data_IF_777139507202
#
_entry.id   IF_777139507202
#
_cell.length_a   1.000
_cell.length_b   1.000
_cell.length_c   1.000
_cell.angle_alpha   90.00
_cell.angle_beta   90.00
_cell.angle_gamma   90.00
#
_symmetry.space_group_name_H-M   'P 1'
#
loop_
_entity.id
_entity.type
_entity.pdbx_description
1 polymer ?
#
# COMPACT_ATOMS: atom_id res chain seq x y z
N UNK A 1 60.42 -38.83 -46.88
CA UNK A 1 60.91 -40.18 -46.42
C UNK A 1 59.69 -40.49 -45.39
N UNK A 2 58.66 -41.46 -45.90
CA UNK A 2 57.98 -42.68 -44.92
C UNK A 2 56.88 -41.79 -44.16
N UNK A 3 55.99 -41.50 -44.05
CA UNK A 3 54.61 -42.78 -43.83
C UNK A 3 54.48 -43.07 -42.79
N UNK A 4 53.20 -42.89 -42.17
CA UNK A 4 52.04 -43.84 -41.56
C UNK A 4 51.53 -43.15 -40.36
N UNK A 5 50.17 -42.92 -40.72
CA UNK A 5 48.97 -43.46 -40.63
C UNK A 5 48.48 -44.42 -39.65
N UNK A 6 47.09 -43.37 -39.09
CA UNK A 6 45.62 -43.58 -38.84
C UNK A 6 45.97 -44.50 -37.25
N UNK A 7 44.94 -43.22 -36.18
CA UNK A 7 43.95 -44.13 -35.57
C UNK A 7 42.68 -43.23 -35.56
N UNK A 8 41.85 -43.32 -35.88
CA UNK A 8 40.43 -42.83 -35.72
C UNK A 8 39.77 -43.42 -34.12
N UNK A 9 39.79 -42.04 -33.06
CA UNK A 9 38.80 -42.38 -32.02
C UNK A 9 37.68 -41.17 -31.92
N UNK A 10 36.87 -41.85 -32.15
CA UNK A 10 35.59 -41.05 -31.53
C UNK A 10 35.44 -40.75 -30.18
N UNK A 11 35.95 -39.56 -29.71
CA UNK A 11 35.45 -38.57 -28.66
C UNK A 11 34.18 -37.52 -28.56
N UNK A 12 33.31 -38.33 -28.15
CA UNK A 12 31.87 -37.60 -28.31
C UNK A 12 32.48 -36.27 -27.06
N UNK A 13 32.28 -34.92 -27.53
CA UNK A 13 32.83 -33.92 -26.58
C UNK A 13 31.14 -33.63 -26.10
N UNK A 14 30.65 -33.97 -24.84
CA UNK A 14 29.57 -33.18 -24.70
C UNK A 14 29.42 -31.84 -24.35
N UNK A 15 29.27 -30.96 -24.91
CA UNK A 15 28.92 -29.39 -24.72
C UNK A 15 28.38 -29.34 -23.50
N UNK A 16 28.50 -29.07 -22.37
CA UNK A 16 28.14 -28.51 -21.35
C UNK A 16 28.04 -26.63 -21.77
N UNK A 17 26.77 -26.33 -22.15
CA UNK A 17 26.50 -25.04 -22.29
C UNK A 17 25.76 -25.00 -21.06
N UNK A 18 26.38 -24.16 -19.89
CA UNK A 18 26.60 -23.43 -18.68
C UNK A 18 25.86 -21.85 -19.33
N UNK A 19 24.35 -22.27 -19.86
CA UNK A 19 23.52 -20.92 -19.82
C UNK A 19 23.77 -20.17 -18.21
N UNK A 20 24.82 -19.09 -18.03
CA UNK A 20 23.81 -17.89 -17.23
C UNK A 20 23.07 -17.58 -17.52
N UNK A 21 22.15 -17.62 -16.67
CA UNK A 21 20.65 -16.85 -17.31
C UNK A 21 20.81 -15.99 -16.01
N UNK A 22 20.50 -14.40 -16.71
CA UNK A 22 20.45 -13.36 -15.60
C UNK A 22 19.09 -14.16 -15.08
N UNK A 23 19.05 -14.34 -13.57
CA UNK A 23 17.99 -14.62 -12.86
C UNK A 23 17.44 -13.17 -12.71
N UNK A 24 17.58 -12.21 -13.32
CA UNK A 24 16.69 -11.15 -13.44
C UNK A 24 15.68 -11.63 -12.14
N UNK A 25 15.28 -11.90 -10.95
CA UNK A 25 14.06 -12.60 -10.09
C UNK A 25 12.90 -10.76 -10.22
N UNK A 26 12.63 -10.78 -11.14
CA UNK A 26 11.01 -10.16 -11.17
C UNK A 26 9.89 -10.70 -10.05
N UNK A 27 10.70 -10.70 -9.26
CA UNK A 27 9.32 -10.76 -7.70
C UNK A 27 8.32 -10.06 -8.08
N UNK A 28 7.79 -10.51 -9.17
CA UNK A 28 6.12 -9.83 -9.23
C UNK A 28 5.28 -10.49 -7.30
N UNK A 29 5.43 -9.19 -6.88
CA UNK A 29 4.65 -9.06 -5.59
C UNK A 29 3.15 -9.63 -5.55
N UNK A 30 3.00 -11.15 -5.97
CA UNK A 30 2.13 -12.40 -6.22
C UNK A 30 2.41 -12.53 -4.76
N UNK A 31 1.83 -11.59 -3.38
CA UNK A 31 1.82 -11.98 -1.80
C UNK A 31 0.57 -13.42 -1.69
N UNK A 32 0.90 -14.32 -2.39
CA UNK A 32 0.46 -15.67 -2.42
C UNK A 32 0.47 -16.30 -0.92
N UNK A 33 0.04 -15.87 -0.09
CA UNK A 33 0.05 -15.95 1.11
C UNK A 33 -0.48 -17.74 1.30
N UNK A 34 -0.03 -18.66 1.07
CA UNK A 34 -0.12 -20.04 0.97
C UNK A 34 -1.31 -20.36 0.43
N UNK A 35 -1.35 -21.59 -0.45
CA UNK A 35 -2.29 -21.84 -0.91
C UNK A 35 -4.23 -21.75 -1.05
N UNK A 36 -4.32 -20.61 -1.99
CA UNK A 36 -5.28 -20.08 -2.25
C UNK A 36 -6.08 -19.31 -1.13
N UNK A 37 -5.20 -18.60 -0.51
CA UNK A 37 -5.96 -17.88 0.92
C UNK A 37 -5.84 -16.56 0.49
N UNK A 38 -5.72 -16.05 -1.04
CA UNK A 38 -5.63 -14.77 -1.40
C UNK A 38 -6.56 -14.09 -1.17
N UNK A 39 -7.33 -13.03 -1.95
CA UNK A 39 -7.98 -11.74 -1.25
C UNK A 39 -9.13 -11.92 -1.36
N UNK A 40 -9.87 -13.20 -0.88
CA UNK A 40 -11.11 -13.73 -0.63
C UNK A 40 -11.71 -14.00 -1.76
N UNK A 41 -13.08 -14.73 -1.97
CA UNK A 41 -14.13 -14.71 -2.90
C UNK A 41 -15.43 -14.82 -2.71
N UNK A 42 -16.43 -13.97 -3.50
CA UNK A 42 -17.46 -14.13 -2.96
C UNK A 42 -18.21 -15.60 -2.49
N UNK A 43 -18.96 -14.51 -1.09
CA UNK A 43 -19.53 -15.50 -0.02
C UNK A 43 -21.01 -16.79 -0.66
N UNK A 44 -20.82 -17.81 -0.71
CA UNK A 44 -21.64 -18.90 -1.08
C UNK A 44 -23.19 -18.36 -0.76
N UNK A 45 -23.95 -18.72 -2.12
CA UNK A 45 -25.19 -18.48 -1.58
C UNK A 45 -25.90 -18.88 -1.07
N UNK A 46 -25.76 -19.72 0.06
CA UNK A 46 -26.54 -20.49 1.16
C UNK A 46 -26.48 -19.48 2.13
N UNK A 47 -25.62 -18.67 2.65
CA UNK A 47 -25.79 -17.51 3.69
C UNK A 47 -26.84 -16.86 3.03
N UNK A 48 -27.44 -16.49 1.77
CA UNK A 48 -28.33 -15.50 1.43
C UNK A 48 -28.22 -13.77 2.13
N UNK A 49 -27.34 -13.59 1.46
CA UNK A 49 -26.91 -12.06 2.03
C UNK A 49 -27.24 -11.65 1.40
N UNK A 50 -27.75 -9.97 1.47
CA UNK A 50 -28.06 -9.38 0.03
C UNK A 50 -27.18 -8.53 -0.68
N UNK A 51 -27.49 -7.89 -1.50
CA UNK A 51 -26.51 -7.11 -2.10
C UNK A 51 -25.44 -6.46 -1.51
N UNK A 52 -24.07 -6.51 -2.03
CA UNK A 52 -23.19 -5.98 -1.53
C UNK A 52 -22.61 -4.35 -1.99
N UNK A 53 -22.91 -2.86 -0.91
CA UNK A 53 -22.30 -1.87 -0.90
C UNK A 53 -20.58 -1.82 -0.64
N UNK A 54 -20.17 -2.78 0.53
CA UNK A 54 -19.14 -2.71 0.90
C UNK A 54 -18.27 -3.69 0.28
N UNK A 55 -17.00 -3.44 0.13
CA UNK A 55 -16.20 -4.70 -0.64
C UNK A 55 -14.76 -4.68 0.72
N UNK A 56 -14.79 -6.44 1.19
CA UNK A 56 -13.74 -6.51 2.02
C UNK A 56 -12.57 -7.13 1.19
N UNK A 57 -11.59 -7.06 1.16
CA UNK A 57 -10.31 -7.13 0.45
C UNK A 57 -9.46 -7.93 1.19
N UNK A 58 -9.70 -9.02 1.68
CA UNK A 58 -8.61 -9.93 2.81
C UNK A 58 -7.29 -9.25 2.11
N UNK A 59 -6.34 -9.10 2.86
CA UNK A 59 -4.76 -8.57 2.85
C UNK A 59 -4.06 -10.00 3.45
N UNK A 60 -4.38 -10.34 4.83
CA UNK A 60 -3.86 -11.44 5.56
C UNK A 60 -4.80 -12.19 5.96
N UNK A 61 -4.06 -13.35 6.79
CA UNK A 61 -4.93 -14.05 7.28
C UNK A 61 -4.14 -15.60 8.19
N UNK A 62 -4.52 -15.55 9.20
CA UNK A 62 -3.62 -16.67 10.19
C UNK A 62 -3.90 -16.90 11.65
N UNK A 63 -3.59 -18.12 11.87
CA UNK A 63 -4.41 -18.81 12.72
C UNK A 63 -3.22 -18.58 13.91
N UNK A 64 -3.73 -19.01 15.46
CA UNK A 64 -2.97 -19.16 16.65
C UNK A 64 -3.71 -19.99 17.24
N UNK A 65 -2.68 -21.18 18.19
CA UNK A 65 -3.29 -22.18 19.31
C UNK A 65 -3.49 -20.61 20.39
N UNK A 66 -4.18 -21.75 20.86
CA UNK A 66 -5.17 -22.84 20.89
C UNK A 66 -6.04 -23.34 19.61
N UNK A 67 -6.84 -21.85 19.36
CA UNK A 67 -7.83 -21.58 18.50
C UNK A 67 -8.16 -20.03 18.23
N UNK A 68 -7.29 -19.20 18.10
CA UNK A 68 -7.30 -17.87 17.26
C UNK A 68 -7.33 -17.95 15.88
N UNK A 69 -7.98 -16.88 15.30
CA UNK A 69 -8.21 -16.60 14.07
C UNK A 69 -7.96 -15.49 13.88
N UNK A 70 -6.79 -14.68 13.35
CA UNK A 70 -6.97 -13.12 12.77
C UNK A 70 -6.97 -13.15 11.43
N UNK A 71 -8.11 -12.09 10.91
CA UNK A 71 -7.99 -11.85 9.73
C UNK A 71 -7.65 -10.46 9.52
N UNK A 72 -6.62 -9.74 8.15
CA UNK A 72 -6.55 -8.81 8.34
C UNK A 72 -7.00 -7.78 6.95
N UNK A 73 -7.65 -7.50 6.57
CA UNK A 73 -8.61 -6.69 5.63
C UNK A 73 -8.78 -5.22 5.18
N UNK A 74 -8.99 -4.64 4.15
CA UNK A 74 -9.45 -3.28 3.64
C UNK A 74 -10.90 -3.28 3.66
N UNK A 75 -11.68 -2.54 4.26
CA UNK A 75 -12.86 -1.74 3.44
C UNK A 75 -13.18 -0.99 2.68
N UNK A 76 -13.27 -0.60 1.54
CA UNK A 76 -14.09 -0.10 0.53
C UNK A 76 -15.56 -0.06 0.14
N UNK A 77 -15.56 1.17 0.01
CA UNK A 77 -16.96 1.24 -0.72
C UNK A 77 -17.21 0.39 -2.00
N UNK A 78 -18.25 0.46 -2.86
CA UNK A 78 -18.14 0.03 -4.53
C UNK A 78 -17.37 1.26 -5.05
N UNK A 79 -17.15 2.24 -4.82
CA UNK A 79 -16.62 2.97 -6.05
C UNK A 79 -15.08 3.23 -5.57
N UNK A 80 -14.61 2.66 -4.51
CA UNK A 80 -13.27 1.82 -3.66
C UNK A 80 -12.81 3.09 -2.70
N UNK A 81 -13.68 4.02 -2.32
CA UNK A 81 -13.26 4.96 -1.27
C UNK A 81 -13.17 4.01 0.22
N UNK A 82 -12.12 4.28 0.41
CA UNK A 82 -11.90 3.48 2.03
C UNK A 82 -12.79 4.14 3.35
N UNK A 83 -13.26 2.82 3.77
CA UNK A 83 -14.25 2.97 4.83
C UNK A 83 -13.87 2.57 6.01
N UNK A 84 -13.44 4.03 6.72
CA UNK A 84 -12.77 3.84 8.03
C UNK A 84 -14.25 4.04 9.38
N UNK A 85 -13.50 3.92 10.57
CA UNK A 85 -14.06 3.98 11.98
C UNK A 85 -15.35 2.41 12.30
N UNK A 86 -15.16 1.35 11.43
CA UNK A 86 -15.74 0.33 11.80
C UNK A 86 -15.29 -0.28 12.90
N UNK A 87 -16.33 -0.89 14.25
CA UNK A 87 -15.76 -1.68 15.46
C UNK A 87 -16.33 -2.99 15.41
N UNK A 88 -16.03 -3.89 16.13
CA UNK A 88 -16.51 -5.16 15.60
C UNK A 88 -17.85 -5.24 15.69
N UNK A 89 -18.77 -4.84 16.52
CA UNK A 89 -20.08 -5.20 16.59
C UNK A 89 -20.93 -5.15 15.00
N UNK A 90 -19.92 -4.36 14.16
CA UNK A 90 -20.56 -4.11 12.81
C UNK A 90 -20.11 -5.40 11.90
N UNK A 91 -19.30 -6.29 12.62
CA UNK A 91 -18.74 -7.19 12.25
C UNK A 91 -19.43 -8.77 12.64
N UNK A 92 -20.19 -9.48 11.18
CA UNK A 92 -20.76 -11.30 11.93
C UNK A 92 -19.59 -12.11 10.98
N UNK A 93 -18.51 -12.99 11.66
CA UNK A 93 -18.61 -14.57 11.51
C UNK A 93 -19.08 -15.48 11.56
N UNK A 94 -18.70 -16.08 9.88
CA UNK A 94 -19.25 -17.33 10.06
C UNK A 94 -18.59 -18.40 9.54
N UNK A 95 -18.91 -19.62 10.46
CA UNK A 95 -17.83 -20.82 9.81
C UNK A 95 -18.42 -21.60 9.17
N UNK A 96 -18.16 -22.27 8.58
CA UNK A 96 -18.57 -24.12 7.52
C UNK A 96 -17.73 -25.10 7.73
N UNK A 97 -17.99 -25.92 8.76
CA UNK A 97 -17.09 -27.21 8.88
C UNK A 97 -17.29 -28.64 7.82
N UNK A 98 -16.41 -29.37 7.11
CA UNK A 98 -16.51 -30.31 6.60
C UNK A 98 -17.98 -30.74 6.09
N UNK A 99 -18.64 -31.02 7.39
CA UNK A 99 -20.64 -31.51 7.29
C UNK A 99 -20.93 -30.60 7.24
N UNK A 100 -20.97 -29.30 7.31
CA UNK A 100 -21.93 -28.43 7.12
C UNK A 100 -22.50 -28.11 6.03
N UNK A 101 -23.74 -28.16 6.11
CA UNK A 101 -24.76 -27.81 4.70
C UNK A 101 -24.52 -26.38 3.91
N UNK A 102 -24.07 -25.37 5.02
CA UNK A 102 -24.03 -24.18 4.87
C UNK A 102 -23.16 -23.63 6.23
N UNK A 103 -22.99 -22.62 6.10
CA UNK A 103 -22.60 -21.74 7.29
C UNK A 103 -22.88 -21.35 8.28
N UNK A 104 -21.94 -21.71 9.69
CA UNK A 104 -23.23 -21.40 11.30
C UNK A 104 -22.45 -20.11 11.77
N UNK A 105 -23.27 -19.05 11.99
CA UNK A 105 -23.09 -18.13 12.69
C UNK A 105 -22.18 -18.02 14.26
N UNK A 106 -21.36 -17.48 14.12
CA UNK A 106 -20.21 -17.82 15.67
C UNK A 106 -20.56 -16.61 16.28
N UNK A 107 -21.04 -17.02 17.94
CA UNK A 107 -21.48 -16.00 18.93
C UNK A 107 -20.51 -15.15 19.13
N UNK A 108 -20.86 -13.52 18.97
CA UNK A 108 -19.98 -12.53 19.04
C UNK A 108 -19.55 -12.65 20.92
N UNK A 109 -20.42 -13.07 21.65
CA UNK A 109 -19.67 -13.48 23.16
C UNK A 109 -19.00 -14.11 23.67
N UNK A 110 -19.09 -15.57 22.67
CA UNK A 110 -18.11 -16.74 23.18
C UNK A 110 -16.83 -16.53 22.04
N UNK A 111 -16.68 -16.07 20.94
CA UNK A 111 -15.85 -16.00 20.40
C UNK A 111 -14.76 -14.86 20.47
N UNK A 112 -15.03 -14.03 21.26
CA UNK A 112 -14.38 -12.89 22.10
C UNK A 112 -14.16 -11.99 20.85
N UNK A 113 -14.48 -11.63 19.90
CA UNK A 113 -14.01 -10.82 18.47
C UNK A 113 -14.08 -9.88 19.14
N UNK A 114 -12.95 -9.15 18.52
CA UNK A 114 -12.36 -7.59 18.42
C UNK A 114 -11.80 -6.99 17.12
N UNK A 115 -11.91 -5.74 17.13
CA UNK A 115 -10.82 -5.29 16.21
C UNK A 115 -9.52 -4.71 16.78
N UNK A 116 -8.84 -5.30 16.56
CA UNK A 116 -7.28 -5.06 17.21
C UNK A 116 -7.05 -3.43 16.81
N UNK A 117 -6.60 -2.83 17.29
CA UNK A 117 -5.51 -1.24 17.46
C UNK A 117 -4.15 -1.95 17.42
N UNK A 118 -4.04 -2.48 15.66
CA UNK A 118 -2.68 -3.07 15.88
C UNK A 118 -1.65 -2.69 14.97
N UNK A 119 -0.34 -2.05 15.93
CA UNK A 119 0.83 -0.97 15.24
C UNK A 119 1.56 -2.51 14.81
N UNK A 120 2.18 -3.07 15.69
CA UNK A 120 2.58 -4.38 15.08
C UNK A 120 2.68 -4.97 13.85
N UNK A 121 1.46 -4.97 12.75
CA UNK A 121 1.41 -5.53 11.55
C UNK A 121 0.64 -4.91 10.35
N UNK A 122 0.58 -3.79 10.56
CA UNK A 122 0.29 -2.66 9.96
C UNK A 122 1.22 -1.55 10.04
N UNK A 123 2.29 -1.12 9.12
CA UNK A 123 2.99 -0.14 8.92
C UNK A 123 2.38 0.93 7.69
N UNK A 124 2.44 2.53 7.92
CA UNK A 124 1.51 3.18 6.66
C UNK A 124 2.76 3.90 6.76
N UNK A 125 3.30 4.37 5.58
CA UNK A 125 4.63 5.14 5.01
C UNK A 125 3.74 6.11 4.16
N UNK A 126 4.44 7.54 4.17
CA UNK A 126 4.12 8.46 3.29
C UNK A 126 5.58 9.01 3.03
N UNK A 127 5.07 8.94 1.24
CA UNK A 127 6.24 9.26 1.17
C UNK A 127 5.86 11.06 -0.16
N UNK A 128 6.22 12.12 0.50
CA UNK A 128 6.18 13.72 0.58
C UNK A 128 6.98 13.53 -1.19
N UNK A 129 6.49 14.01 -2.03
CA UNK A 129 7.69 14.72 -3.12
C UNK A 129 7.27 15.74 -3.36
N UNK A 130 8.57 16.96 -3.35
CA UNK A 130 8.35 18.73 -3.42
C UNK A 130 8.85 18.86 -5.02
N UNK A 131 8.35 19.34 -5.67
CA UNK A 131 8.92 20.51 -6.61
C UNK A 131 9.60 21.40 -6.14
N UNK A 132 10.86 21.52 -5.66
CA UNK A 132 11.79 22.80 -5.96
C UNK A 132 12.52 23.31 -6.78
N UNK A 133 11.61 23.49 -8.20
CA UNK A 133 12.08 23.97 -9.34
C UNK A 133 11.93 25.15 -9.34
N UNK A 134 12.66 26.36 -9.93
CA UNK A 134 13.16 28.00 -9.84
C UNK A 134 11.79 28.45 -9.55
N UNK A 135 10.17 28.26 -10.29
CA UNK A 135 8.98 28.92 -10.24
C UNK A 135 8.41 28.44 -9.08
N UNK A 136 8.68 27.62 -8.08
CA UNK A 136 8.36 27.30 -6.72
C UNK A 136 9.11 28.00 -6.06
N UNK A 137 10.48 27.78 -5.84
CA UNK A 137 11.70 28.58 -5.10
C UNK A 137 11.32 30.45 -5.14
N UNK A 138 11.13 30.69 -6.12
CA UNK A 138 10.68 31.96 -6.59
C UNK A 138 9.51 32.76 -5.87
N UNK A 139 8.69 31.85 -5.97
CA UNK A 139 7.17 32.38 -5.91
C UNK A 139 6.13 31.81 -4.74
N UNK A 140 6.27 30.86 -4.26
CA UNK A 140 5.53 30.22 -3.80
C UNK A 140 5.92 28.93 -2.50
N UNK A 141 7.30 29.13 -2.05
CA UNK A 141 8.07 28.75 -1.07
C UNK A 141 7.91 28.64 0.01
N UNK A 142 7.26 29.98 0.72
CA UNK A 142 7.18 30.05 2.19
C UNK A 142 5.96 29.43 2.16
N UNK A 143 4.57 29.29 1.37
CA UNK A 143 3.33 29.18 1.25
C UNK A 143 3.69 27.23 1.39
N UNK A 144 4.48 26.93 0.28
CA UNK A 144 4.84 25.62 0.20
C UNK A 144 5.20 24.55 1.89
N UNK A 145 6.11 25.64 2.26
CA UNK A 145 6.97 25.21 3.61
C UNK A 145 5.51 25.19 4.60
N UNK A 146 4.41 26.33 4.58
CA UNK A 146 3.77 25.82 5.44
C UNK A 146 2.64 24.98 4.97
N UNK A 147 2.39 24.79 4.31
CA UNK A 147 1.62 23.59 3.82
C UNK A 147 1.89 22.48 4.16
N UNK A 148 3.32 22.24 3.35
CA UNK A 148 3.95 20.80 4.13
C UNK A 148 4.11 20.68 5.24
N UNK A 149 3.97 21.51 6.16
CA UNK A 149 4.39 21.30 7.77
C UNK A 149 2.58 21.07 8.53
N UNK A 150 1.84 21.46 8.12
CA UNK A 150 0.43 21.40 8.24
C UNK A 150 0.35 19.70 8.08
N UNK A 151 0.54 19.89 6.72
CA UNK A 151 0.23 18.24 6.31
C UNK A 151 1.43 16.92 7.38
N UNK A 152 2.50 17.52 7.47
CA UNK A 152 2.56 16.77 8.70
C UNK A 152 2.63 16.52 9.43
N UNK A 153 2.23 17.64 10.17
CA UNK A 153 0.95 17.63 11.48
C UNK A 153 -0.56 16.89 11.67
N UNK A 154 -0.57 17.09 10.43
CA UNK A 154 -2.28 16.26 10.19
C UNK A 154 -2.13 14.91 9.98
N UNK A 155 -0.95 13.96 8.91
CA UNK A 155 -0.98 12.90 8.57
C UNK A 155 -0.16 11.83 9.86
N UNK A 156 0.97 12.22 10.62
CA UNK A 156 1.25 11.75 11.47
C UNK A 156 0.93 11.58 12.71
N UNK A 157 0.65 11.00 13.61
CA UNK A 157 -0.56 10.83 14.96
C UNK A 157 0.29 11.91 15.71
N UNK A 158 -0.60 11.96 16.49
CA UNK A 158 -0.11 13.04 17.93
C UNK A 158 0.98 12.19 18.96
N UNK A 159 0.95 10.93 18.74
CA UNK A 159 1.77 9.85 19.88
C UNK A 159 2.69 9.74 18.80
N UNK A 160 3.99 9.59 18.74
CA UNK A 160 4.53 9.00 17.73
C UNK A 160 5.12 7.23 17.86
N UNK A 161 4.67 7.10 16.93
CA UNK A 161 4.30 5.25 16.64
C UNK A 161 5.24 4.88 15.49
N UNK A 162 5.44 3.78 15.96
CA UNK A 162 6.74 3.25 14.84
C UNK A 162 5.75 2.76 13.99
N UNK A 163 4.47 2.51 13.68
CA UNK A 163 3.84 1.73 12.07
C UNK A 163 3.37 3.36 11.28
N UNK A 164 3.99 4.83 11.76
CA UNK A 164 3.46 5.84 10.88
C UNK A 164 4.83 6.25 10.23
N UNK A 165 5.29 6.12 9.36
CA UNK A 165 6.32 7.08 8.71
C UNK A 165 6.57 7.64 7.91
N UNK A 166 6.89 8.75 7.59
CA UNK A 166 7.23 9.73 6.47
C UNK A 166 8.56 9.84 6.45
N UNK A 167 8.90 9.75 4.95
CA UNK A 167 10.10 10.39 4.15
C UNK A 167 9.79 11.80 3.15
N UNK A 168 10.95 12.44 2.85
CA UNK A 168 10.15 13.62 2.28
C UNK A 168 11.79 13.54 1.41
N UNK A 169 10.70 13.92 0.21
CA UNK A 169 12.27 13.58 -1.24
C UNK A 169 11.75 15.11 -1.88
N UNK A 170 12.71 15.70 -2.90
CA UNK A 170 12.23 16.87 -3.85
C UNK A 170 13.03 16.73 -5.12
N UNK A 171 12.45 17.06 -6.00
CA UNK A 171 13.06 17.10 -7.22
C UNK A 171 12.82 18.48 -7.93
N UNK A 172 14.03 18.59 -9.42
CA UNK A 172 14.15 19.55 -9.86
C UNK A 172 14.23 19.43 -11.07
N UNK A 173 14.35 19.85 -12.45
CA UNK A 173 15.21 19.11 -13.98
C UNK A 173 16.34 17.94 -13.28
N UNK A 174 17.02 17.71 -12.83
CA UNK A 174 18.02 16.69 -12.72
C UNK A 174 17.24 15.34 -12.54
N UNK A 175 18.37 14.13 -13.19
CA UNK A 175 17.52 13.17 -13.05
C UNK A 175 17.80 12.43 -11.84
N UNK A 176 17.31 13.13 -10.98
CA UNK A 176 17.70 12.75 -9.65
C UNK A 176 16.42 13.00 -8.45
N UNK A 177 15.89 12.08 -7.51
CA UNK A 177 15.11 12.48 -7.04
C UNK A 177 15.58 12.51 -5.85
N UNK A 178 15.84 13.89 -4.95
CA UNK A 178 17.07 14.13 -3.73
C UNK A 178 16.21 13.75 -2.56
N UNK A 179 16.50 13.58 -1.34
CA UNK A 179 16.35 12.91 -0.37
C UNK A 179 16.15 14.37 0.80
N UNK A 180 15.52 14.45 1.37
CA UNK A 180 15.76 15.97 2.16
C UNK A 180 15.06 15.28 3.79
N UNK A 181 14.68 14.46 3.87
CA UNK A 181 14.49 13.65 5.23
C UNK A 181 14.07 12.14 4.85
N UNK A 182 14.97 11.43 5.60
CA UNK A 182 14.81 9.67 5.84
C UNK A 182 13.37 9.21 6.12
N UNK A 183 12.56 8.13 5.78
CA UNK A 183 11.60 7.41 6.80
C UNK A 183 12.20 7.62 8.17
N UNK A 184 11.04 8.96 9.05
CA UNK A 184 10.98 8.80 10.63
C UNK A 184 9.68 8.70 10.93
N UNK A 185 9.34 8.32 12.18
CA UNK A 185 8.11 8.72 12.79
C UNK A 185 8.15 10.27 13.80
N UNK A 186 9.46 10.88 13.21
CA UNK A 186 9.42 11.97 14.21
C UNK A 186 8.88 13.56 13.41
N UNK A 187 7.86 13.84 14.12
CA UNK A 187 7.50 14.76 13.46
C UNK A 187 8.30 16.20 13.53
N UNK A 188 8.81 16.15 14.09
CA UNK A 188 10.17 17.55 14.44
C UNK A 188 11.01 17.49 13.52
N UNK A 189 11.90 16.08 13.29
CA UNK A 189 12.72 16.22 12.34
C UNK A 189 12.19 16.45 10.59
N UNK A 190 10.97 15.91 10.36
CA UNK A 190 10.57 16.61 9.43
C UNK A 190 10.10 17.38 9.08
N UNK A 191 9.25 18.55 10.01
CA UNK A 191 9.27 19.91 10.50
C UNK A 191 10.32 20.79 10.29
N UNK A 192 11.59 20.22 10.77
CA UNK A 192 12.95 20.99 10.53
C UNK A 192 13.29 20.76 9.36
N UNK A 193 13.19 19.52 8.83
CA UNK A 193 13.96 19.37 7.20
C UNK A 193 13.22 20.28 6.41
N UNK A 194 11.63 20.29 6.46
CA UNK A 194 10.77 21.06 5.71
C UNK A 194 11.34 23.32 5.81
N UNK A 195 11.36 23.56 6.96
CA UNK A 195 11.83 24.74 7.67
C UNK A 195 12.96 25.31 7.00
N UNK A 196 14.23 24.04 7.15
CA UNK A 196 15.45 24.79 6.40
C UNK A 196 15.49 24.39 5.00
N UNK A 197 14.69 24.09 4.05
CA UNK A 197 14.42 24.35 2.78
C UNK A 197 14.80 25.66 2.40
N UNK A 198 16.22 25.97 1.28
CA UNK A 198 15.99 27.56 1.22
C UNK A 198 15.94 27.58 -0.61
N UNK A 199 16.01 29.58 -0.90
CA UNK A 199 15.39 29.43 -2.20
C UNK A 199 16.85 29.05 -3.42
N UNK A 200 17.93 28.42 -2.37
CA UNK A 200 19.00 27.95 -3.35
C UNK A 200 19.46 26.71 -3.21
N UNK A 201 18.27 25.81 -3.20
CA UNK A 201 18.41 24.65 -2.95
C UNK A 201 18.32 23.71 -4.41
N UNK A 202 17.96 24.02 -4.77
CA UNK A 202 17.63 23.85 -6.34
C UNK A 202 19.33 24.12 -7.13
N UNK A 203 19.71 23.82 -8.45
CA UNK A 203 20.31 23.90 -8.92
C UNK A 203 19.91 23.94 -10.57
N UNK A 204 18.76 23.21 -10.81
CA UNK A 204 18.46 23.29 -12.32
C UNK A 204 16.92 23.79 -12.07
N UNK A 205 16.82 24.50 -12.92
CA UNK A 205 15.45 25.36 -12.66
C UNK A 205 14.15 24.95 -13.89
N UNK A 206 14.57 23.87 -14.01
CA UNK A 206 13.39 22.77 -14.56
C UNK A 206 12.87 21.73 -13.82
N UNK A 207 11.87 21.01 -14.62
CA UNK A 207 11.30 19.95 -13.93
C UNK A 207 10.95 18.71 -13.93
N UNK A 208 11.96 17.41 -13.28
CA UNK A 208 11.16 16.18 -13.68
C UNK A 208 10.75 15.72 -12.99
N UNK A 209 9.33 15.65 -14.10
CA UNK A 209 8.12 15.64 -13.30
C UNK A 209 8.03 13.87 -13.38
N UNK A 210 7.85 13.35 -14.14
CA UNK A 210 7.91 11.90 -14.90
C UNK A 210 9.11 11.16 -14.03
N UNK A 211 9.88 11.47 -13.55
CA UNK A 211 11.27 11.08 -13.38
C UNK A 211 11.27 10.73 -11.56
N UNK A 212 10.77 12.18 -11.07
CA UNK A 212 9.99 11.97 -9.81
C UNK A 212 8.92 11.33 -9.51
N UNK A 213 8.25 11.00 -10.53
CA UNK A 213 6.99 9.71 -9.96
C UNK A 213 7.49 8.27 -10.00
N UNK A 214 8.38 7.87 -11.37
CA UNK A 214 8.82 6.91 -11.90
C UNK A 214 9.47 6.66 -9.95
N UNK A 215 10.78 6.91 -9.47
CA UNK A 215 11.72 6.77 -8.50
C UNK A 215 10.89 6.84 -7.02
N UNK A 216 9.45 7.61 -6.72
CA UNK A 216 8.91 7.56 -5.87
C UNK A 216 8.19 6.15 -5.69
N UNK A 217 7.87 6.22 -7.16
CA UNK A 217 7.25 4.50 -7.00
C UNK A 217 7.86 3.53 -6.45
N UNK A 218 9.04 3.56 -7.21
CA UNK A 218 10.03 2.32 -6.70
C UNK A 218 10.58 2.72 -5.05
N UNK A 219 10.54 3.29 -4.65
CA UNK A 219 10.60 3.70 -3.64
C UNK A 219 9.58 3.31 -2.09
N UNK A 220 8.49 3.61 -2.74
CA UNK A 220 7.21 2.65 -2.22
C UNK A 220 6.92 1.42 -2.34
N UNK A 221 6.98 1.17 -3.86
CA UNK A 221 7.13 -0.81 -3.67
C UNK A 221 8.54 -1.51 -2.67
N UNK A 222 9.64 -0.51 -2.97
CA UNK A 222 10.85 -1.39 -2.24
C UNK A 222 10.22 -1.49 -0.28
N UNK A 223 9.65 -0.49 0.07
CA UNK A 223 9.04 0.13 1.32
C UNK A 223 8.08 -1.39 1.69
N UNK A 224 7.51 -1.66 0.90
CA UNK A 224 6.27 -2.66 1.24
C UNK A 224 7.19 -4.10 1.17
N UNK A 225 7.98 -3.79 0.02
CA UNK A 225 9.17 -5.50 0.11
C UNK A 225 9.84 -5.73 1.65
N UNK A 226 10.62 -4.33 1.70
CA UNK A 226 10.73 -4.53 3.41
C UNK A 226 9.86 -5.18 4.42
N UNK A 227 8.38 -4.46 3.83
CA UNK A 227 7.42 -4.85 5.65
C UNK A 227 7.21 -6.25 5.38
N UNK A 228 7.32 -6.91 4.22
CA UNK A 228 7.14 -8.27 3.95
C UNK A 228 8.44 -9.23 4.49
N UNK A 229 9.15 -8.95 4.09
CA UNK A 229 10.10 -9.59 5.19
C UNK A 229 10.56 -9.76 6.84
N UNK A 230 9.79 -8.34 7.11
CA UNK A 230 9.87 -8.39 8.17
C UNK A 230 8.30 -8.79 9.40
N UNK A 231 7.78 -9.45 8.11
CA UNK A 231 6.16 -10.37 8.51
C UNK A 231 4.89 -8.99 8.44
N UNK A 232 5.52 -7.73 8.00
CA UNK A 232 4.51 -7.01 8.42
C UNK A 232 3.57 -6.50 7.02
N UNK A 233 2.20 -6.11 7.33
CA UNK A 233 2.02 -5.90 6.12
C UNK A 233 2.02 -4.07 6.44
N UNK A 234 2.32 -3.34 5.03
CA UNK A 234 2.00 -2.18 4.80
C UNK A 234 1.23 -1.49 3.95
N UNK A 235 0.80 -0.35 4.07
CA UNK A 235 0.10 0.67 2.92
C UNK A 235 1.99 2.04 2.61
N UNK A 236 1.74 2.32 1.28
CA UNK A 236 2.56 3.39 1.16
C UNK A 236 1.39 4.38 0.35
N UNK A 237 1.51 5.59 0.79
CA UNK A 237 1.40 6.98 0.03
C UNK A 237 2.25 8.03 -1.08
N UNK A 238 2.20 8.06 -1.58
CA UNK A 238 3.01 8.84 -3.01
C UNK A 238 2.41 10.01 -2.60
N UNK A 239 2.73 11.41 -2.50
CA UNK A 239 2.23 12.48 -2.43
C UNK A 239 3.44 13.55 -3.37
N UNK A 240 2.27 13.70 -4.41
CA UNK A 240 3.50 14.22 -5.59
C UNK A 240 2.86 16.07 -5.51
N UNK A 241 3.65 16.86 -5.15
CA UNK A 241 3.52 18.82 -5.29
C UNK A 241 4.18 19.27 -6.08
N UNK A 242 3.30 19.70 -7.56
CA UNK A 242 4.39 20.58 -8.53
C UNK A 242 3.21 21.62 -9.30
N UNK A 243 3.79 22.67 -9.52
CA UNK A 243 3.52 24.26 -9.91
C UNK A 243 3.64 23.92 -11.48
N UNK A 244 4.19 23.28 -12.35
CA UNK A 244 4.21 23.00 -13.61
C UNK A 244 4.11 21.53 -14.13
N UNK A 245 4.61 21.67 -15.47
CA UNK A 245 4.29 20.29 -16.06
C UNK A 245 6.02 19.87 -16.50
N UNK A 246 6.37 18.72 -16.61
CA UNK A 246 7.60 18.36 -17.08
C UNK A 246 7.92 19.13 -18.12
N UNK A 247 8.95 19.38 -17.91
CA UNK A 247 9.97 20.03 -18.83
C UNK A 247 11.71 19.51 -18.85
N UNK A 248 12.00 18.79 -18.13
CA UNK A 248 13.02 17.98 -18.38
C UNK A 248 12.96 16.61 -19.47
N UNK A 249 12.24 16.44 -19.88
CA UNK A 249 11.96 15.34 -20.82
C UNK A 249 12.58 14.04 -20.72
N UNK A 250 12.93 14.04 -19.79
CA UNK A 250 13.95 12.40 -19.71
C UNK A 250 13.02 11.08 -19.60
N UNK A 251 11.81 11.06 -19.24
CA UNK A 251 10.91 10.30 -19.20
C UNK A 251 9.96 10.74 -19.80
N UNK A 252 9.27 9.36 -20.59
CA UNK A 252 7.25 9.90 -20.97
C UNK A 252 6.79 9.54 -20.50
N UNK A 253 5.45 10.76 -20.53
CA UNK A 253 4.20 10.48 -19.29
C UNK A 253 3.63 8.97 -19.46
N UNK A 254 3.92 8.22 -20.65
CA UNK A 254 3.47 6.80 -20.72
C UNK A 254 4.11 5.81 -19.63
N UNK A 255 5.37 6.15 -19.62
CA UNK A 255 6.33 5.47 -19.08
C UNK A 255 6.01 5.39 -17.29
N UNK A 256 5.17 7.05 -16.87
CA UNK A 256 5.33 7.08 -15.44
C UNK A 256 3.55 6.55 -15.39
N UNK A 257 2.91 6.69 -16.13
CA UNK A 257 1.55 6.40 -15.78
C UNK A 257 1.56 5.03 -15.74
N UNK A 258 2.62 4.29 -16.54
CA UNK A 258 2.61 2.87 -16.64
C UNK A 258 3.29 2.28 -14.90
N UNK A 259 4.18 2.72 -14.07
CA UNK A 259 4.45 2.67 -13.17
C UNK A 259 3.13 2.50 -12.08
N UNK A 260 2.66 3.70 -12.20
CA UNK A 260 1.72 4.66 -11.31
C UNK A 260 0.63 3.32 -11.68
N UNK A 261 0.12 2.60 -12.49
CA UNK A 261 -0.97 1.54 -12.48
C UNK A 261 -0.49 -0.05 -12.51
N UNK A 262 0.79 -0.23 -12.35
CA UNK A 262 1.45 -1.34 -12.50
C UNK A 262 1.59 -1.96 -11.15
N UNK A 263 1.59 -0.72 -9.98
CA UNK A 263 2.06 -0.56 -8.82
C UNK A 263 1.24 -1.01 -7.95
N UNK A 264 1.63 -2.01 -6.81
CA UNK A 264 0.66 -2.40 -5.44
C UNK A 264 -0.56 -1.75 -5.43
N UNK A 265 -1.61 -2.90 -5.08
CA UNK A 265 -3.20 -2.00 -5.10
C UNK A 265 -2.57 -1.30 -3.11
N UNK A 266 -1.50 -1.89 -2.34
CA UNK A 266 -1.15 -1.22 -1.28
C UNK A 266 -0.83 0.39 -1.41
N UNK A 267 -0.67 0.82 -2.60
CA UNK A 267 0.19 2.21 -2.42
C UNK A 267 -0.95 3.17 -3.64
N UNK A 268 -1.00 4.05 -2.38
CA UNK A 268 -1.96 5.20 -2.75
C UNK A 268 -1.04 6.12 -3.96
N UNK A 269 -1.75 7.06 -4.37
CA UNK A 269 -1.27 8.28 -5.16
C UNK A 269 -1.81 9.19 -5.07
N UNK A 270 -1.04 10.16 -4.70
CA UNK A 270 -1.92 11.60 -4.21
C UNK A 270 -1.64 12.50 -5.80
N UNK A 271 -1.45 13.47 -6.00
CA UNK A 271 -1.22 14.96 -6.59
C UNK A 271 -1.77 16.20 -5.92
N UNK A 272 -0.76 17.29 -5.77
CA UNK A 272 -1.25 18.23 -5.61
C UNK A 272 -0.69 19.46 -6.62
N UNK A 273 -1.29 19.79 -7.48
CA UNK A 273 -0.92 20.89 -8.43
C UNK A 273 -1.43 22.29 -8.16
N UNK A 274 -0.51 23.00 -8.79
CA UNK A 274 -0.28 24.93 -8.08
C UNK A 274 -0.72 25.48 -9.41
N UNK A 275 -1.40 26.59 -9.24
CA UNK A 275 -1.58 27.35 -10.63
C UNK A 275 -2.39 26.62 -11.85
N UNK A 276 -1.76 27.55 -12.98
CA UNK A 276 -2.23 27.48 -14.38
C UNK A 276 -1.35 26.86 -15.48
N UNK A 277 0.00 26.43 -15.35
CA UNK A 277 0.67 25.94 -15.45
C UNK A 277 1.04 24.32 -15.40
N UNK A 278 0.06 23.91 -15.01
CA UNK A 278 -0.14 22.50 -14.49
C UNK A 278 -1.00 21.47 -15.72
N UNK A 279 -0.49 20.37 -15.91
CA UNK A 279 -1.26 19.70 -16.76
C UNK A 279 -2.39 18.84 -16.42
N UNK A 280 -3.54 19.33 -15.91
CA UNK A 280 -4.59 18.71 -14.41
C UNK A 280 -4.97 17.20 -14.77
N UNK A 281 -4.89 16.98 -16.07
CA UNK A 281 -5.27 15.79 -16.57
C UNK A 281 -4.41 14.78 -16.20
N UNK A 282 -3.10 15.11 -16.90
CA UNK A 282 -1.39 14.43 -16.54
C UNK A 282 -1.84 14.01 -14.74
N UNK A 283 -1.69 15.17 -13.95
CA UNK A 283 -1.38 15.26 -12.81
C UNK A 283 -3.02 14.24 -12.19
N UNK A 284 -4.14 14.33 -12.04
CA UNK A 284 -5.25 13.31 -12.22
C UNK A 284 -4.86 11.82 -12.71
N UNK A 285 -4.34 11.95 -13.14
CA UNK A 285 -3.36 10.15 -13.67
C UNK A 285 -2.39 9.53 -13.22
N UNK A 286 -1.83 10.49 -12.54
CA UNK A 286 -0.52 10.38 -11.74
C UNK A 286 -1.35 10.58 -10.11
N UNK A 287 -2.06 11.24 -9.84
CA UNK A 287 -2.91 10.87 -8.30
C UNK A 287 -4.07 10.57 -8.59
N UNK A 288 -4.17 8.80 -8.84
CA UNK A 288 -5.06 8.58 -9.67
C UNK A 288 -5.59 7.73 -7.87
N UNK A 289 -5.72 7.98 -6.96
CA UNK A 289 -6.24 7.59 -5.43
C UNK A 289 -6.71 8.71 -5.44
N UNK A 290 -6.23 10.46 -5.49
CA UNK A 290 -7.03 11.17 -5.69
C UNK A 290 -5.68 12.62 -5.79
N UNK A 291 -6.86 13.95 -6.24
CA UNK A 291 -5.88 14.51 -7.15
C UNK A 291 -6.74 16.26 -6.95
N UNK A 292 -5.90 17.05 -6.27
CA UNK A 292 -6.71 18.63 -6.16
C UNK A 292 -5.62 19.41 -6.51
N UNK A 293 -6.09 20.98 -6.86
CA UNK A 293 -5.26 21.76 -7.60
C UNK A 293 -6.26 22.87 -6.92
N UNK A 294 -4.98 23.82 -6.44
CA UNK A 294 -4.93 25.05 -5.92
C UNK A 294 -4.21 26.16 -7.00
N UNK A 295 -5.23 27.20 -6.94
CA UNK A 295 -5.60 28.32 -8.11
C UNK A 295 -4.08 29.11 -7.69
N UNK A 296 -3.93 29.49 -6.79
CA UNK A 296 -2.89 30.20 -6.16
C UNK A 296 -2.35 29.77 -5.01
N UNK A 297 -0.88 30.10 -4.36
CA UNK A 297 -0.38 29.76 -3.10
C UNK A 297 -1.16 29.75 -1.89
N UNK A 298 -1.95 31.00 -1.41
CA UNK A 298 -2.49 30.79 -0.29
C UNK A 298 -3.82 29.55 -0.33
N UNK A 299 -4.05 29.02 -1.15
CA UNK A 299 -4.84 28.04 -0.81
C UNK A 299 -3.78 26.35 -0.90
N UNK A 300 -3.04 26.17 -0.80
CA UNK A 300 -1.75 25.06 -0.46
C UNK A 300 -2.36 24.76 0.79
N UNK A 301 -2.31 25.07 1.56
CA UNK A 301 -2.94 24.73 3.07
C UNK A 301 -3.77 23.44 2.81
N UNK A 302 -5.02 24.55 2.39
CA UNK A 302 -6.16 23.59 2.42
C UNK A 302 -6.28 21.91 1.39
N UNK A 303 -5.48 22.45 0.26
CA UNK A 303 -4.85 21.14 -0.60
C UNK A 303 -4.50 20.16 0.16
N UNK A 304 -3.47 20.59 0.72
CA UNK A 304 -2.62 19.43 1.64
C UNK A 304 -3.34 19.02 2.70
N UNK A 305 -3.95 19.46 2.65
CA UNK A 305 -5.18 19.18 4.37
C UNK A 305 -6.22 18.17 4.05
N UNK A 306 -6.59 18.41 2.34
CA UNK A 306 -7.46 17.83 1.77
C UNK A 306 -6.89 16.32 1.16
N UNK A 307 -6.00 16.41 0.90
CA UNK A 307 -4.50 14.75 0.94
C UNK A 307 -4.47 14.30 2.27
N UNK A 308 -4.29 15.15 3.15
CA UNK A 308 -4.18 13.99 4.70
C UNK A 308 -5.27 13.97 4.68
N UNK A 309 -5.84 14.44 5.14
CA UNK A 309 -7.88 13.27 5.64
C UNK A 309 -7.50 12.30 4.80
N UNK A 310 -7.67 11.96 3.55
CA UNK A 310 -7.50 10.85 2.50
C UNK A 310 -6.48 9.85 2.71
N UNK A 311 -5.52 10.29 3.38
CA UNK A 311 -4.27 9.39 3.80
C UNK A 311 -4.80 8.49 4.76
N UNK A 312 -5.34 9.40 6.05
CA UNK A 312 -5.77 8.93 7.47
C UNK A 312 -7.26 8.17 7.13
N UNK A 313 -8.21 8.75 6.18
CA UNK A 313 -8.92 7.82 5.72
C UNK A 313 -8.63 6.06 5.11
N UNK A 314 -7.53 6.18 4.44
CA UNK A 314 -6.97 4.89 3.77
C UNK A 314 -6.37 4.48 4.54
N UNK A 315 -5.83 4.94 5.83
CA UNK A 315 -5.03 3.87 6.47
C UNK A 315 -5.40 3.71 7.62
N UNK A 316 -6.92 4.23 8.43
CA UNK A 316 -7.95 3.76 8.96
C UNK A 316 -9.02 2.83 8.06
N UNK A 317 -9.34 2.27 7.33
CA UNK A 317 -9.64 1.70 6.19
C UNK A 317 -9.06 -0.32 6.92
N UNK A 318 -8.19 -0.06 7.24
CA UNK A 318 -7.43 -1.56 7.36
C UNK A 318 -7.79 -1.87 8.99
N UNK A 319 -7.99 -3.55 8.77
CA UNK A 319 -8.69 -4.08 10.42
C UNK A 319 -8.04 -5.13 9.99
N UNK A 320 -7.59 -5.20 11.45
CA UNK A 320 -7.32 -6.89 12.38
C UNK A 320 -8.57 -7.28 12.86
N UNK A 321 -9.45 -8.06 12.57
CA UNK A 321 -10.02 -8.59 13.40
C UNK A 321 -9.97 -10.16 13.75
N UNK A 322 -9.86 -10.13 14.95
CA UNK A 322 -9.31 -11.53 15.70
C UNK A 322 -10.64 -12.17 16.48
N UNK A 323 -10.95 -13.49 16.31
CA UNK A 323 -11.85 -14.13 17.07
C UNK A 323 -11.36 -15.43 17.37
N UNK A 324 -11.96 -16.17 18.12
CA UNK A 324 -11.80 -17.63 18.71
C UNK A 324 -12.54 -18.49 17.84
N UNK A 325 -12.45 -19.09 17.47
CA UNK A 325 -12.86 -20.08 16.49
C UNK A 325 -13.28 -21.69 17.68
N UNK A 326 -14.74 -21.30 17.66
CA UNK A 326 -15.36 -23.10 18.37
C UNK A 326 -14.77 -24.36 17.60
N UNK A 327 -13.75 -24.53 16.53
CA UNK A 327 -13.53 -25.19 16.20
C UNK A 327 -12.43 -26.11 16.92
N UNK A 328 -12.27 -27.51 17.35
CA UNK A 328 -11.70 -28.58 18.66
C UNK A 328 -11.24 -29.93 17.92
N UNK A 329 -11.51 -30.18 16.71
CA UNK A 329 -11.41 -31.33 16.38
C UNK A 329 -10.10 -31.28 15.74
N UNK A 330 -9.25 -30.42 15.35
CA UNK A 330 -7.72 -30.24 15.12
C UNK A 330 -7.93 -30.91 13.46
N UNK A 331 -8.65 -30.82 12.78
CA UNK A 331 -8.77 -30.95 11.61
C UNK A 331 -8.97 -30.26 10.49
N UNK A 332 -7.90 -29.76 9.42
CA UNK A 332 -7.83 -29.54 8.01
C UNK A 332 -8.88 -28.13 8.08
N UNK A 333 -8.58 -27.71 6.71
CA UNK A 333 -9.38 -26.48 6.13
C UNK A 333 -10.64 -26.72 6.76
N UNK A 334 -11.37 -25.12 7.10
CA UNK A 334 -12.56 -24.67 7.38
C UNK A 334 -13.00 -23.14 6.35
N UNK A 335 -14.04 -23.33 6.20
CA UNK A 335 -14.23 -22.49 5.28
C UNK A 335 -15.08 -20.95 6.42
N UNK A 336 -14.83 -19.88 6.31
CA UNK A 336 -15.31 -18.97 6.95
C UNK A 336 -15.29 -17.71 6.05
N UNK A 337 -16.41 -17.22 6.75
CA UNK A 337 -17.20 -15.81 6.05
C UNK A 337 -17.22 -14.41 6.71
N UNK A 338 -17.00 -13.63 6.23
CA UNK A 338 -16.82 -12.57 7.41
C UNK A 338 -18.03 -11.23 6.94
N UNK A 339 -19.11 -10.59 7.43
CA UNK A 339 -19.60 -10.02 7.06
C UNK A 339 -19.39 -8.17 7.46
N UNK A 340 -19.75 -7.48 7.31
CA UNK A 340 -19.84 -5.82 7.57
C UNK A 340 -20.92 -5.49 7.30
N UNK A 341 -21.77 -4.91 8.35
CA UNK A 341 -23.41 -4.26 8.14
C UNK A 341 -22.80 -2.72 9.22
N UNK A 342 -23.01 -1.53 8.31
CA UNK A 342 -23.05 -0.30 8.46
C UNK A 342 -24.45 0.57 7.96
N UNK A 343 -25.17 0.66 9.18
CA UNK A 343 -26.16 1.35 8.84
C UNK A 343 -27.12 0.36 7.46
N UNK A 344 -27.44 1.27 6.35
CA UNK A 344 -27.95 0.54 4.82
C UNK A 344 -26.74 -0.53 4.06
N UNK A 345 -25.47 -0.08 4.48
CA UNK A 345 -24.59 -0.55 3.68
C UNK A 345 -24.12 -1.90 4.49
N UNK A 346 -24.02 -2.86 3.36
CA UNK A 346 -23.41 -4.56 3.48
C UNK A 346 -22.16 -4.71 2.77
N UNK A 347 -21.60 -5.84 3.34
CA UNK A 347 -20.30 -6.38 1.93
C UNK A 347 -20.20 -8.04 3.26
N UNK A 348 -19.55 -8.64 2.29
CA UNK A 348 -18.62 -9.69 2.72
C UNK A 348 -17.87 -10.46 1.77
N UNK A 349 -17.02 -11.04 2.43
CA UNK A 349 -15.96 -12.06 1.72
C UNK A 349 -15.72 -13.07 2.37
N UNK A 350 -15.88 -14.08 1.55
CA UNK A 350 -14.99 -16.01 2.01
C UNK A 350 -13.99 -16.11 2.15
N UNK A 351 -13.29 -17.04 3.03
CA UNK A 351 -11.90 -17.12 2.82
C UNK A 351 -11.90 -18.85 3.70
N UNK A 352 -11.03 -19.17 3.63
CA UNK A 352 -10.65 -20.38 4.64
C UNK A 352 -9.53 -20.34 5.91
N UNK A 353 -9.32 -20.77 6.48
CA UNK A 353 -8.62 -21.08 7.40
C UNK A 353 -8.02 -22.65 7.78
N UNK A 354 -7.02 -23.07 8.60
CA UNK A 354 -6.35 -23.54 8.70
C UNK A 354 -7.07 -24.11 10.59
N UNK A 355 -7.67 -25.18 10.93
CA UNK A 355 -7.68 -25.61 12.37
C UNK A 355 -7.34 -26.66 13.17
N UNK A 356 -6.02 -26.95 12.02
CA UNK A 356 -4.88 -28.06 12.71
C UNK A 356 -4.57 -27.73 13.72
N UNK A 357 -4.41 -28.61 14.94
CA UNK A 357 -4.35 -28.42 16.34
C UNK A 357 -4.69 -27.52 17.47
N UNK A 358 -6.09 -27.06 16.77
CA UNK A 358 -7.57 -26.66 17.40
C UNK A 358 -8.07 -27.53 18.74
N UNK A 359 -7.39 -26.86 20.38
CA UNK A 359 -8.16 -27.46 21.39
C UNK A 359 -9.11 -26.35 21.48
N UNK A 360 -9.44 -25.34 21.10
CA UNK A 360 -10.60 -24.74 21.40
C UNK A 360 -9.76 -23.77 22.56
N UNK A 361 -10.51 -22.58 23.07
CA UNK A 361 -10.48 -20.97 23.52
C UNK A 361 -8.83 -20.24 22.77
N UNK A 362 -9.51 -19.46 23.43
CA UNK A 362 -8.38 -18.07 23.28
C UNK A 362 -7.85 -17.90 24.20
N UNK A 363 -6.65 -18.09 24.79
CA UNK A 363 -6.10 -17.73 26.12
C UNK A 363 -4.20 -16.57 25.30
#
# INVERSE_FOLDING_TARGET
MKSCLKYFSLFSFLLLIFACGNADDDVSLDLNFGDGLGKGKPVDDCLNLGESDLVLSIQEQYTTLPGKVSILFKVSDSDGNPVSGLNADKFTIYEQGRNDECFNTISKSESFARISSNSQIFNSNTILVLDLSNSVLSSSLDELKTASVSFVNNVMPAITEDSYKMAIYWFDGEDELHLLNDLTSSKQELVNAINDITDTISNDPSTDLYGAVIKSTKIAEDLLKENIKDEIIGAASVVVFTDGTDQASRYTEEAALKVVNEASENISFFSIGLGAEIDTQVLTNIGKTFSVFAGNAEELENTFNDISIKISERANSFYLFEYCSPKRDGSGDNNLAIQVVDGNLQGAVQTKFSADGFVGGCQ
#
